data_IF_436896054507
#
_entry.id   IF_436896054507
#
_cell.length_a   1.000
_cell.length_b   1.000
_cell.length_c   1.000
_cell.angle_alpha   90.00
_cell.angle_beta   90.00
_cell.angle_gamma   90.00
#
_symmetry.space_group_name_H-M   'P 1'
#
loop_
_entity.id
_entity.type
_entity.pdbx_description
1 polymer ?
#
# COMPACT_ATOMS: atom_id res chain seq x y z
N UNK A 1 12.93 7.15 4.37
CA UNK A 1 11.45 6.95 4.12
C UNK A 1 11.10 5.40 4.15
N UNK A 2 9.71 4.80 5.18
CA UNK A 2 8.77 4.17 4.78
C UNK A 2 7.87 3.78 4.50
N UNK A 3 7.06 3.26 3.49
CA UNK A 3 5.65 3.32 3.60
C UNK A 3 5.16 1.65 3.75
N UNK A 4 4.49 1.83 4.79
CA UNK A 4 3.67 0.43 5.10
C UNK A 4 2.26 0.49 4.22
N UNK A 5 1.84 -0.52 3.99
CA UNK A 5 0.25 -0.34 3.38
C UNK A 5 -0.45 -1.65 3.95
N UNK A 6 -1.92 -1.38 3.49
CA UNK A 6 -2.27 -2.60 3.66
C UNK A 6 -4.26 -2.58 3.40
N UNK A 7 -4.77 -3.24 2.83
CA UNK A 7 -5.82 -3.47 2.28
C UNK A 7 -6.84 -4.30 3.03
N UNK A 8 -8.25 -4.39 2.97
CA UNK A 8 -9.44 -5.46 3.52
C UNK A 8 -10.53 -4.74 2.45
N UNK A 9 -11.57 -5.83 2.53
CA UNK A 9 -12.80 -5.81 2.23
C UNK A 9 -13.62 -4.49 2.11
N UNK A 10 -13.64 -3.81 2.28
CA UNK A 10 -14.36 -2.08 2.84
C UNK A 10 -13.16 -1.38 2.32
N UNK A 11 -11.37 -1.57 1.86
CA UNK A 11 -10.76 -0.29 2.02
C UNK A 11 -9.06 -0.19 1.97
N UNK A 12 -8.62 0.30 2.44
CA UNK A 12 -7.07 0.50 2.01
C UNK A 12 -7.20 1.21 3.35
N UNK A 13 -5.67 0.83 3.57
CA UNK A 13 -4.37 2.20 4.77
C UNK A 13 -3.71 2.13 4.26
N UNK A 14 -2.62 3.32 4.74
CA UNK A 14 -1.01 3.58 4.70
C UNK A 14 -0.78 4.27 5.50
N UNK A 15 0.64 4.37 6.01
CA UNK A 15 1.52 5.24 6.80
C UNK A 15 3.15 5.55 6.03
N UNK A 16 3.05 6.61 6.38
CA UNK A 16 4.61 7.65 5.83
C UNK A 16 5.66 7.10 7.31
N UNK A 17 6.45 6.49 6.84
CA UNK A 17 7.05 6.54 8.23
C UNK A 17 8.94 6.91 8.19
N UNK A 18 9.05 8.07 9.07
CA UNK A 18 11.00 8.12 8.52
C UNK A 18 11.95 7.20 9.96
N UNK A 19 12.85 6.92 9.07
CA UNK A 19 13.84 6.79 10.56
C UNK A 19 14.56 7.92 11.16
N UNK A 20 15.16 8.12 12.20
CA UNK A 20 15.18 9.01 13.13
C UNK A 20 16.61 9.03 13.12
N UNK A 21 17.04 8.07 14.09
CA UNK A 21 18.12 7.50 13.40
C UNK A 21 18.67 5.96 13.06
N UNK A 22 20.22 5.53 13.50
CA UNK A 22 20.25 4.70 12.55
C UNK A 22 20.71 3.36 13.26
N UNK A 23 19.43 3.92 14.13
CA UNK A 23 19.29 2.35 15.20
C UNK A 23 18.12 2.13 15.54
N UNK A 24 17.26 2.71 14.43
CA UNK A 24 15.93 2.06 14.30
C UNK A 24 14.66 2.64 15.12
N UNK A 25 14.63 3.39 15.31
CA UNK A 25 13.48 4.65 15.51
C UNK A 25 12.79 5.10 15.08
N UNK A 26 11.88 4.60 14.28
CA UNK A 26 10.34 5.20 12.98
C UNK A 26 9.23 5.70 13.35
N UNK A 27 9.51 6.77 12.96
CA UNK A 27 8.52 8.05 13.44
C UNK A 27 7.08 7.93 12.73
N UNK A 28 6.35 8.20 12.40
CA UNK A 28 4.83 8.37 11.82
C UNK A 28 4.87 9.22 11.83
N UNK A 29 5.06 10.20 10.32
CA UNK A 29 5.00 11.31 9.76
C UNK A 29 3.60 11.47 8.43
N UNK A 30 2.99 10.45 8.42
CA UNK A 30 1.70 10.89 7.64
C UNK A 30 1.13 9.47 7.66
N UNK A 31 -0.26 9.34 7.24
CA UNK A 31 -1.12 7.93 7.28
C UNK A 31 -1.90 8.48 6.34
N UNK A 32 -2.91 7.88 5.48
CA UNK A 32 -4.13 7.44 4.69
C UNK A 32 -5.15 6.69 4.69
N UNK A 33 -6.26 6.69 4.29
CA UNK A 33 -7.25 5.91 4.48
C UNK A 33 -8.33 6.07 3.09
N UNK A 34 -9.10 4.80 2.75
CA UNK A 34 -10.30 5.39 2.09
C UNK A 34 -11.00 3.95 2.07
N UNK A 35 -11.89 4.05 1.53
CA UNK A 35 -13.30 3.29 1.18
C UNK A 35 -13.35 2.68 -0.39
N UNK A 36 -13.36 1.53 -0.69
CA UNK A 36 -13.11 1.10 -2.13
C UNK A 36 -14.59 1.39 -2.79
N UNK A 37 -14.91 1.80 -4.06
CA UNK A 37 -16.10 1.99 -4.86
C UNK A 37 -16.24 1.01 -4.92
N UNK A 38 -17.78 0.76 -5.39
CA UNK A 38 -18.60 -0.21 -6.17
C UNK A 38 -17.68 -1.12 -6.86
N UNK A 39 -17.09 -0.75 -7.88
CA UNK A 39 -16.41 -1.12 -9.00
C UNK A 39 -14.84 -2.07 -7.77
N UNK A 40 -14.17 -1.32 -7.07
CA UNK A 40 -13.23 -1.81 -6.32
C UNK A 40 -13.54 -3.19 -5.67
N UNK A 41 -14.60 -2.85 -5.07
CA UNK A 41 -15.74 -3.42 -4.03
C UNK A 41 -14.69 -5.15 -4.55
N UNK A 42 -14.95 -5.62 -5.94
CA UNK A 42 -15.35 -6.90 -6.61
C UNK A 42 -13.59 -7.19 -7.18
N UNK A 43 -13.08 -6.26 -6.95
CA UNK A 43 -12.08 -6.38 -7.54
C UNK A 43 -11.11 -7.74 -5.72
N UNK A 44 -10.34 -8.79 -6.83
CA UNK A 44 -9.62 -9.82 -5.94
C UNK A 44 -8.65 -8.99 -4.81
N UNK A 45 -8.49 -10.02 -3.99
CA UNK A 45 -7.55 -9.54 -2.79
C UNK A 45 -6.29 -9.34 -2.96
N UNK A 46 -5.66 -9.35 -4.32
CA UNK A 46 -4.31 -8.82 -4.74
C UNK A 46 -4.58 -8.08 -5.53
N UNK A 47 -5.25 -7.90 -6.27
CA UNK A 47 -5.64 -6.68 -6.88
C UNK A 47 -5.86 -5.50 -6.08
N UNK A 48 -6.36 -5.48 -5.03
CA UNK A 48 -6.71 -5.01 -3.73
C UNK A 48 -5.90 -4.04 -3.52
N UNK A 49 -4.89 -5.46 -2.74
CA UNK A 49 -3.25 -4.85 -2.21
C UNK A 49 -2.54 -4.38 -2.78
N UNK A 50 -2.58 -4.26 -4.66
CA UNK A 50 -1.82 -3.52 -5.66
C UNK A 50 -2.26 -2.46 -5.54
N UNK A 51 -3.81 -2.02 -5.59
CA UNK A 51 -3.90 -0.87 -5.56
C UNK A 51 -3.64 -0.06 -4.29
N UNK A 52 -4.01 -0.88 -3.27
CA UNK A 52 -3.98 0.14 -1.98
C UNK A 52 -2.47 0.95 -2.07
N UNK A 53 -1.32 0.38 -2.60
CA UNK A 53 0.17 0.32 -2.69
C UNK A 53 0.24 2.10 -3.63
N UNK A 54 -0.23 1.37 -4.87
CA UNK A 54 -0.65 2.72 -5.62
C UNK A 54 -1.09 4.09 -5.11
N UNK A 55 -2.58 3.76 -4.31
CA UNK A 55 -2.96 4.89 -4.00
C UNK A 55 -2.12 5.91 -2.68
N UNK A 56 -1.49 4.31 -2.21
CA UNK A 56 -0.84 5.66 -1.15
C UNK A 56 0.64 5.95 -1.33
N UNK A 57 0.94 5.45 -2.23
CA UNK A 57 2.43 6.18 -2.79
C UNK A 57 2.32 7.16 -3.49
N UNK A 58 1.02 7.34 -4.20
CA UNK A 58 0.52 8.92 -5.39
C UNK A 58 0.18 9.48 -4.08
N UNK A 59 -0.48 9.51 -2.62
CA UNK A 59 -0.65 10.55 -1.35
C UNK A 59 0.38 11.02 -0.77
N UNK A 60 1.64 9.90 -0.86
CA UNK A 60 2.49 10.77 -0.70
C UNK A 60 3.47 11.31 -1.04
N UNK A 61 3.15 10.92 -2.71
CA UNK A 61 4.35 11.53 -3.67
C UNK A 61 5.00 12.86 -3.27
N UNK A 62 4.57 13.73 -2.84
CA UNK A 62 5.76 14.67 -2.35
C UNK A 62 7.13 14.34 -1.52
N UNK A 63 6.38 13.64 -0.60
CA UNK A 63 7.67 13.31 0.55
C UNK A 63 8.23 11.64 -0.56
N UNK A 64 7.80 11.00 -1.11
CA UNK A 64 8.49 10.41 -1.65
C UNK A 64 9.49 10.37 -3.37
N UNK A 65 9.30 11.35 -3.97
CA UNK A 65 9.43 11.31 -5.63
C UNK A 65 11.04 11.63 -5.46
N UNK A 66 11.95 11.19 -6.42
CA UNK A 66 13.48 11.55 -6.55
C UNK A 66 14.48 11.22 -5.12
N UNK A 67 13.74 10.28 -3.92
CA UNK A 67 14.19 9.59 -2.90
C UNK A 67 13.67 8.01 -3.01
N UNK A 68 14.76 7.53 -2.47
CA UNK A 68 14.42 6.03 -2.10
C UNK A 68 14.10 6.20 -0.94
N UNK A 69 13.44 4.98 -0.54
CA UNK A 69 12.49 4.00 0.34
C UNK A 69 11.96 3.07 0.18
N UNK A 70 11.80 2.27 1.18
CA UNK A 70 11.11 1.39 1.51
C UNK A 70 9.70 1.16 1.24
N UNK A 71 9.48 0.08 0.73
CA UNK A 71 7.89 -0.05 0.68
C UNK A 71 7.65 -2.04 1.46
N UNK A 72 6.94 -1.90 2.34
CA UNK A 72 6.02 -3.04 3.11
C UNK A 72 5.04 -3.56 2.82
N UNK A 73 5.17 -4.52 2.82
CA UNK A 73 3.56 -4.91 2.41
C UNK A 73 2.91 -6.70 3.09
N UNK A 74 2.66 -6.76 3.52
CA UNK A 74 1.78 -8.13 4.18
C UNK A 74 1.46 -8.85 3.25
N UNK A 75 1.42 -8.83 2.24
CA UNK A 75 0.55 -9.58 0.48
C UNK A 75 1.60 -10.47 -0.18
N UNK A 76 2.31 -11.12 0.44
CA UNK A 76 3.77 -11.50 -0.89
C UNK A 76 3.18 -11.67 -2.40
N UNK A 77 1.95 -11.86 -2.25
CA UNK A 77 2.00 -11.79 -4.04
C UNK A 77 1.71 -10.31 -4.58
N UNK A 78 1.05 -9.38 -4.05
CA UNK A 78 1.26 -8.35 -4.43
C UNK A 78 2.72 -7.67 -4.61
N UNK A 79 3.65 -8.22 -3.76
CA UNK A 79 5.45 -7.95 -3.91
C UNK A 79 5.43 -8.83 -4.93
N UNK A 80 5.53 -10.33 -5.28
CA UNK A 80 5.72 -10.76 -6.55
C UNK A 80 5.11 -10.41 -7.83
N UNK A 81 3.87 -9.69 -7.59
CA UNK A 81 3.46 -9.06 -8.97
C UNK A 81 4.17 -7.75 -9.37
N UNK A 82 4.18 -7.03 -8.57
CA UNK A 82 5.42 -5.87 -8.62
C UNK A 82 6.77 -6.31 -9.23
N UNK A 83 7.19 -7.28 -8.68
CA UNK A 83 8.54 -7.49 -9.17
C UNK A 83 8.49 -8.30 -10.25
N UNK A 84 7.63 -9.19 -11.06
CA UNK A 84 7.82 -10.31 -12.14
C UNK A 84 7.23 -9.08 -13.22
N UNK A 85 7.42 -9.60 -14.31
CA UNK A 85 7.18 -9.34 -15.72
C UNK A 85 5.59 -9.40 -15.63
N UNK A 86 5.03 -8.15 -15.82
CA UNK A 86 3.59 -7.69 -15.88
C UNK A 86 2.78 -8.85 -17.09
N UNK A 87 3.84 -9.38 -17.85
CA UNK A 87 3.36 -9.92 -19.18
C UNK A 87 2.61 -11.56 -18.84
N UNK A 88 2.85 -12.46 -17.73
CA UNK A 88 2.27 -13.06 -16.99
C UNK A 88 1.23 -13.17 -16.23
N UNK A 89 0.69 -11.70 -16.20
CA UNK A 89 -0.49 -11.30 -14.95
C UNK A 89 -1.70 -11.35 -16.06
N UNK A 90 -3.16 -12.13 -15.75
CA UNK A 90 -4.11 -12.49 -16.25
C UNK A 90 -5.10 -11.18 -16.74
N UNK A 91 -5.22 -9.78 -15.49
CA UNK A 91 -5.72 -8.27 -15.84
C UNK A 91 -4.50 -7.99 -16.68
N UNK A 92 -3.58 -7.59 -17.38
CA UNK A 92 -2.57 -7.05 -17.38
C UNK A 92 -2.42 -5.58 -17.99
N UNK A 93 -3.71 -4.95 -18.35
CA UNK A 93 -3.91 -3.43 -18.64
C UNK A 93 -4.34 -2.90 -17.68
N UNK A 94 -4.55 -3.21 -16.47
CA UNK A 94 -4.35 -2.56 -15.37
C UNK A 94 -3.29 -2.72 -14.31
N UNK A 95 -2.55 -3.83 -14.89
CA UNK A 95 -1.36 -3.93 -13.66
C UNK A 95 -0.47 -3.34 -14.33
N UNK A 96 -0.10 -3.23 -15.74
CA UNK A 96 0.50 -2.49 -16.09
C UNK A 96 0.68 -1.11 -16.33
N UNK A 97 -0.57 -1.14 -16.17
CA UNK A 97 -1.01 0.94 -16.07
C UNK A 97 -0.33 1.23 -14.46
N UNK A 98 -0.74 0.02 -13.33
CA UNK A 98 -0.18 0.81 -11.72
C UNK A 98 1.85 0.40 -12.06
N UNK A 99 2.10 -0.52 -12.62
CA UNK A 99 3.21 -0.56 -12.90
C UNK A 99 4.44 0.66 -13.60
N UNK A 100 3.78 1.04 -14.40
CA UNK A 100 4.40 2.45 -14.99
C UNK A 100 3.80 3.66 -14.38
N UNK A 101 3.22 3.86 -13.02
CA UNK A 101 2.93 4.72 -12.21
C UNK A 101 4.04 4.48 -11.51
N UNK A 102 4.06 3.24 -11.04
CA UNK A 102 4.98 3.24 -9.98
C UNK A 102 6.67 3.47 -10.02
N UNK A 103 6.74 3.00 -11.59
CA UNK A 103 8.43 3.55 -12.03
C UNK A 103 8.96 4.37 -11.87
N UNK A 104 7.82 5.88 -11.85
CA UNK A 104 8.65 7.02 -11.27
C UNK A 104 9.38 7.33 -9.93
N UNK A 105 9.00 5.96 -9.36
CA UNK A 105 9.44 5.99 -7.86
C UNK A 105 10.36 5.32 -7.49
N UNK A 106 11.57 5.37 -6.81
CA UNK A 106 12.73 3.92 -6.21
C UNK A 106 12.64 3.93 -5.41
N UNK A 107 11.93 2.51 -5.27
CA UNK A 107 12.12 1.64 -3.98
C UNK A 107 12.21 0.25 -3.69
N UNK A 108 12.50 -0.46 -2.80
CA UNK A 108 12.53 -1.76 -2.51
C UNK A 108 11.47 -2.31 -1.53
N UNK A 109 11.07 -3.49 -2.18
CA UNK A 109 9.89 -3.66 -1.06
C UNK A 109 10.06 -5.20 -0.66
N UNK A 110 9.40 -4.99 0.88
CA UNK A 110 9.64 -6.09 1.49
C UNK A 110 8.56 -6.55 2.11
N UNK A 111 8.50 -7.66 2.33
CA UNK A 111 7.05 -8.44 2.93
C UNK A 111 7.37 -9.02 4.72
N UNK A 112 6.20 -8.17 5.03
CA UNK A 112 6.46 -8.55 6.78
C UNK A 112 4.84 -9.08 6.82
N UNK A 113 5.00 -10.06 7.96
CA UNK A 113 3.70 -10.64 8.64
C UNK A 113 2.51 -9.65 8.94
N UNK A 114 1.22 -9.83 8.85
CA UNK A 114 0.47 -8.76 9.45
C UNK A 114 0.74 -8.15 10.56
N UNK A 115 0.73 -9.45 11.59
CA UNK A 115 1.13 -8.92 12.99
C UNK A 115 2.24 -7.77 13.47
N UNK A 116 3.04 -7.71 12.22
CA UNK A 116 4.19 -6.82 12.24
C UNK A 116 4.01 -5.52 11.58
N UNK A 117 2.43 -5.45 10.72
CA UNK A 117 2.28 -4.42 10.37
C UNK A 117 0.77 -4.19 10.64
N UNK A 118 0.90 -4.07 12.13
CA UNK A 118 -0.43 -3.54 12.95
C UNK A 118 -1.03 -2.01 12.67
N UNK A 119 -0.60 -0.84 12.42
CA UNK A 119 -1.00 0.08 12.60
C UNK A 119 -1.71 0.02 11.12
N UNK A 120 -1.30 0.01 10.48
CA UNK A 120 -1.96 0.35 8.79
C UNK A 120 -3.33 -0.83 8.91
N UNK A 121 -3.14 -2.14 9.52
CA UNK A 121 -4.57 -2.59 9.67
C UNK A 121 -5.58 -2.82 10.75
N UNK A 122 -5.10 -1.55 11.38
CA UNK A 122 -6.13 -1.15 12.40
C UNK A 122 -6.79 0.23 11.94
N UNK A 123 -6.00 0.80 11.32
CA UNK A 123 -6.62 2.09 10.42
C UNK A 123 -7.93 1.47 9.51
N UNK A 124 -7.33 0.59 8.71
CA UNK A 124 -8.30 0.07 7.49
C UNK A 124 -9.80 -0.66 8.86
N UNK A 125 -9.27 -1.30 9.80
CA UNK A 125 -10.61 -2.21 10.20
C UNK A 125 -11.12 -1.05 11.09
N UNK A 126 -10.63 -0.57 11.96
CA UNK A 126 -11.62 0.06 12.87
C UNK A 126 -11.83 1.56 12.54
N UNK A 127 -10.95 2.26 12.24
CA UNK A 127 -11.50 3.82 11.51
C UNK A 127 -12.73 3.42 9.64
N UNK A 128 -12.15 2.24 9.22
CA UNK A 128 -12.88 2.11 8.22
C UNK A 128 -14.48 1.37 8.42
N UNK A 129 -14.52 1.04 9.36
CA UNK A 129 -15.63 0.19 9.82
C UNK A 129 -16.75 1.30 10.74
N UNK A 130 -16.42 2.39 11.61
CA UNK A 130 -16.78 3.44 11.79
C UNK A 130 -17.09 4.07 11.08
N UNK A 131 -17.04 4.55 10.03
CA UNK A 131 -17.35 5.44 8.71
C UNK A 131 -18.39 4.50 8.30
N UNK A 132 -18.22 3.24 8.01
CA UNK A 132 -19.13 2.22 7.14
C UNK A 132 -20.60 2.71 8.73
N UNK A 133 -20.31 2.49 9.18
CA UNK A 133 -21.52 2.22 10.80
C UNK A 133 -21.98 3.45 10.73
N UNK A 134 -21.59 4.79 10.00
CA UNK A 134 -21.91 6.34 10.54
C UNK A 134 -23.23 6.08 9.26
N UNK A 135 -23.03 5.29 8.04
CA UNK A 135 -23.81 6.25 7.58
C UNK A 135 -25.27 4.71 7.36
#
# INVERSE_FOLDING_TARGET
MIVETDASDLGYGGILKQMVDPESTEQLVRFTSGIWNSSQKNYSTVKKEVLSIVLCITKFQDDLINKRFLLRVDCKSAKEILQKDVKNIVSKQIFARWQALLSSFDFDIDFIKGENNSLPDFLTREFLQRKHEAI
#
